data_IF_788935905122
#
_entry.id   IF_788935905122
#
_cell.length_a   1.000
_cell.length_b   1.000
_cell.length_c   1.000
_cell.angle_alpha   90.00
_cell.angle_beta   90.00
_cell.angle_gamma   90.00
#
_symmetry.space_group_name_H-M   'P 1'
#
loop_
_entity.id
_entity.type
_entity.pdbx_description
1 polymer ?
#
# COMPACT_ATOMS: atom_id res chain seq x y z
N UNK A 1 10.96 -8.26 8.84
CA UNK A 1 10.30 -8.92 8.14
C UNK A 1 9.50 -10.16 8.91
N UNK A 2 8.15 -10.10 8.71
CA UNK A 2 7.76 -11.50 9.27
C UNK A 2 7.01 -12.34 8.37
N UNK A 3 6.86 -13.44 9.04
CA UNK A 3 6.20 -14.44 7.67
C UNK A 3 5.19 -14.67 8.38
N UNK A 4 3.56 -14.73 7.36
CA UNK A 4 2.43 -14.77 8.47
C UNK A 4 1.94 -15.98 8.66
N UNK A 5 1.53 -16.06 9.81
CA UNK A 5 1.04 -17.45 10.05
C UNK A 5 -0.80 -18.01 9.39
N UNK A 6 -0.53 -18.56 8.45
CA UNK A 6 -1.54 -18.70 7.66
C UNK A 6 -2.66 -19.67 7.93
N UNK A 7 -2.28 -20.34 9.57
CA UNK A 7 -3.25 -20.84 10.30
C UNK A 7 -4.40 -19.92 10.94
N UNK A 8 -3.98 -19.17 11.17
CA UNK A 8 -4.38 -18.16 11.69
C UNK A 8 -4.86 -16.71 11.26
N UNK A 9 -4.53 -16.24 9.99
CA UNK A 9 -4.45 -15.43 9.22
C UNK A 9 -5.71 -15.27 8.50
N UNK A 10 -6.84 -14.04 8.82
CA UNK A 10 -8.27 -13.73 8.64
C UNK A 10 -8.16 -13.99 6.98
N UNK A 11 -7.73 -13.57 6.47
CA UNK A 11 -7.27 -13.32 5.29
C UNK A 11 -7.11 -14.66 3.88
N UNK A 12 -6.72 -15.45 4.78
CA UNK A 12 -6.55 -16.91 4.26
C UNK A 12 -7.13 -17.48 3.56
N UNK A 13 -8.10 -17.44 3.54
CA UNK A 13 -9.58 -18.09 2.37
C UNK A 13 -9.51 -17.17 1.22
N UNK A 14 -9.69 -15.69 1.52
CA UNK A 14 -9.61 -14.81 0.60
C UNK A 14 -8.18 -14.86 -0.64
N UNK A 15 -7.13 -15.51 0.38
CA UNK A 15 -5.73 -15.51 -0.88
C UNK A 15 -5.90 -16.79 -1.54
N UNK A 16 -6.56 -17.75 -0.41
CA UNK A 16 -6.67 -18.66 -1.14
C UNK A 16 -7.32 -19.22 -2.60
N UNK A 17 -8.20 -18.30 -2.67
CA UNK A 17 -8.98 -18.11 -3.75
C UNK A 17 -8.72 -17.18 -4.70
N UNK A 18 -7.93 -16.16 -4.34
CA UNK A 18 -7.88 -15.30 -5.42
C UNK A 18 -6.23 -15.50 -5.83
N UNK A 19 -5.23 -16.65 -5.35
CA UNK A 19 -3.68 -17.01 -5.53
C UNK A 19 -4.03 -17.94 -6.87
N UNK A 20 -4.85 -18.74 -6.89
CA UNK A 20 -5.50 -19.38 -8.21
C UNK A 20 -5.96 -18.83 -9.54
N UNK A 21 -6.12 -17.87 -9.46
CA UNK A 21 -6.60 -17.22 -10.61
C UNK A 21 -5.59 -16.17 -11.74
N UNK A 22 -5.44 -16.14 -12.58
CA UNK A 22 -4.80 -15.61 -13.83
C UNK A 22 -4.23 -14.02 -13.84
N UNK A 23 -5.57 -13.33 -13.58
CA UNK A 23 -5.44 -12.18 -13.34
C UNK A 23 -6.62 -11.52 -11.55
N UNK A 24 -6.01 -12.01 -10.93
CA UNK A 24 -6.63 -11.09 -9.70
C UNK A 24 -6.35 -10.25 -9.22
N UNK A 25 -6.72 -9.16 -9.91
CA UNK A 25 -5.95 -7.54 -9.80
C UNK A 25 -7.44 -6.53 -10.54
N UNK A 26 -7.35 -5.72 -9.70
CA UNK A 26 -8.77 -4.59 -9.92
C UNK A 26 -7.90 -3.53 -9.76
N UNK A 27 -8.96 -2.75 -10.34
CA UNK A 27 -8.61 -1.13 -10.51
C UNK A 27 -9.51 0.50 -10.14
N UNK A 28 -9.23 1.11 -8.85
CA UNK A 28 -10.00 1.74 -8.90
C UNK A 28 -9.80 3.58 -9.00
N UNK A 29 -10.53 4.35 -8.90
CA UNK A 29 -9.82 5.56 -9.96
C UNK A 29 -11.19 6.61 -9.03
N UNK A 30 -10.22 7.53 -8.40
CA UNK A 30 -11.32 8.03 -7.60
C UNK A 30 -11.07 9.50 -7.50
N UNK A 31 -11.73 10.66 -7.54
CA UNK A 31 -11.42 12.36 -7.52
C UNK A 31 -10.93 12.52 -5.92
N UNK A 32 -9.58 12.98 -5.92
CA UNK A 32 -9.45 13.24 -4.28
C UNK A 32 -9.21 15.07 -4.11
N UNK A 33 -9.72 15.32 -3.31
CA UNK A 33 -9.86 17.36 -2.99
C UNK A 33 -8.62 16.88 -2.54
N UNK A 34 -7.73 17.74 -3.06
CA UNK A 34 -6.03 17.80 -2.34
C UNK A 34 -6.10 19.54 -1.69
N UNK A 35 -6.98 20.50 -1.75
CA UNK A 35 -7.32 21.58 -1.77
C UNK A 35 -6.32 22.08 -0.06
N UNK A 36 -6.70 21.36 0.63
CA UNK A 36 -5.83 21.59 1.97
C UNK A 36 -4.22 21.52 1.86
N UNK A 37 -3.94 20.13 1.31
CA UNK A 37 -2.50 19.26 1.28
C UNK A 37 -2.31 20.87 0.12
N UNK A 38 -2.28 20.61 -0.85
CA UNK A 38 -2.02 22.18 -1.72
C UNK A 38 -1.36 23.32 -0.60
N UNK A 39 -2.72 24.10 -0.30
CA UNK A 39 -2.23 25.45 0.66
C UNK A 39 -1.20 25.32 1.61
N UNK A 40 -1.31 24.00 2.41
CA UNK A 40 -0.19 23.63 3.25
C UNK A 40 1.32 23.51 2.61
N UNK A 41 1.26 22.52 1.42
CA UNK A 41 2.67 22.81 0.72
C UNK A 41 3.22 23.89 -0.14
N UNK A 42 2.57 24.94 -0.40
CA UNK A 42 2.70 26.49 -1.30
C UNK A 42 3.30 26.81 0.03
N UNK A 43 2.81 27.41 1.24
CA UNK A 43 3.19 28.12 2.58
C UNK A 43 4.36 27.37 3.17
N UNK A 44 4.61 26.00 2.90
CA UNK A 44 5.79 25.88 3.67
C UNK A 44 7.26 25.52 2.48
N UNK A 45 6.83 26.13 1.26
CA UNK A 45 7.81 25.63 0.51
C UNK A 45 8.14 24.41 0.04
N UNK A 46 6.95 23.07 -0.08
CA UNK A 46 7.49 21.91 -0.49
C UNK A 46 6.50 21.42 -1.81
N UNK A 47 7.23 20.91 -2.73
CA UNK A 47 6.53 20.60 -3.87
C UNK A 47 5.34 19.34 -3.30
N UNK A 48 4.19 20.18 -4.23
CA UNK A 48 3.11 19.00 -4.52
C UNK A 48 3.03 17.66 -4.42
N UNK A 49 3.82 17.33 -5.42
CA UNK A 49 4.53 16.04 -5.71
C UNK A 49 4.95 15.65 -4.05
N UNK A 50 5.96 15.97 -3.47
CA UNK A 50 6.59 15.23 -2.71
C UNK A 50 5.31 15.29 -1.30
N UNK A 51 4.41 15.96 -1.35
CA UNK A 51 3.53 16.00 -0.49
C UNK A 51 2.53 15.09 -0.38
N UNK A 52 2.07 14.42 -1.58
CA UNK A 52 0.94 13.67 -2.16
C UNK A 52 2.10 12.67 -1.78
N UNK A 53 3.36 12.49 -2.51
CA UNK A 53 4.18 10.94 -2.38
C UNK A 53 4.40 10.49 -1.16
N UNK A 54 4.08 11.25 0.30
CA UNK A 54 4.82 11.32 1.49
C UNK A 54 3.62 10.92 1.82
N UNK A 55 2.02 11.50 1.82
CA UNK A 55 1.22 10.97 2.14
C UNK A 55 0.84 9.44 1.70
N UNK A 56 1.07 8.92 0.51
CA UNK A 56 0.45 7.90 -0.11
C UNK A 56 1.33 7.10 0.46
N UNK A 57 2.56 7.39 0.40
CA UNK A 57 4.22 6.63 0.92
C UNK A 57 3.63 5.97 2.75
N UNK A 58 3.29 7.21 3.82
CA UNK A 58 2.50 6.98 5.04
C UNK A 58 1.77 5.84 5.24
N UNK A 59 0.94 6.09 4.64
CA UNK A 59 -0.50 4.96 4.20
C UNK A 59 -0.72 3.87 3.98
N UNK A 60 0.48 3.79 3.05
CA UNK A 60 1.20 2.33 2.63
C UNK A 60 1.67 1.90 3.81
N UNK A 61 2.59 2.51 4.20
CA UNK A 61 3.19 1.73 5.66
C UNK A 61 2.25 1.97 7.00
N UNK A 62 1.11 2.40 7.06
CA UNK A 62 -0.27 2.65 8.24
C UNK A 62 -0.71 0.92 7.77
N UNK A 63 -0.93 0.89 6.69
CA UNK A 63 -2.04 -0.41 6.70
C UNK A 63 -1.33 -1.94 6.26
N UNK A 64 -1.38 -3.00 7.02
CA UNK A 64 -0.52 -4.11 7.06
C UNK A 64 -0.01 -4.71 5.44
N UNK A 65 -1.11 -4.58 5.13
CA UNK A 65 -1.62 -5.31 3.86
C UNK A 65 -1.33 -5.10 2.77
N UNK A 66 -0.50 -3.05 2.48
CA UNK A 66 0.05 -2.68 1.68
C UNK A 66 1.83 -3.18 1.57
N UNK A 67 2.01 -3.82 3.40
CA UNK A 67 3.20 -4.14 3.29
C UNK A 67 3.15 -5.39 3.00
N UNK A 68 2.30 -6.43 2.41
CA UNK A 68 2.22 -7.56 2.14
C UNK A 68 2.57 -7.89 1.12
N UNK A 69 3.59 -9.12 0.72
CA UNK A 69 4.28 -9.65 -0.31
C UNK A 69 4.30 -11.35 -0.62
N UNK A 70 4.22 -11.97 -1.51
CA UNK A 70 4.24 -13.26 -2.00
C UNK A 70 6.17 -13.56 -2.46
N UNK A 71 6.51 -14.44 -1.63
CA UNK A 71 7.56 -14.87 -1.96
C UNK A 71 7.34 -16.36 -1.90
N UNK A 72 7.78 -16.80 -2.62
CA UNK A 72 7.77 -18.24 -3.35
C UNK A 72 6.44 -18.56 -2.90
N UNK A 73 6.05 -19.82 -1.71
CA UNK A 73 4.86 -20.07 -1.39
C UNK A 73 4.85 -19.30 -0.32
N UNK A 74 5.02 -18.27 0.12
CA UNK A 74 4.67 -17.77 1.60
C UNK A 74 4.67 -16.54 1.31
N UNK A 75 3.41 -15.75 1.82
CA UNK A 75 2.94 -14.70 2.31
C UNK A 75 4.05 -14.13 3.61
N UNK A 76 4.47 -13.12 3.02
CA UNK A 76 5.50 -12.17 4.16
C UNK A 76 4.95 -10.38 4.65
N UNK A 77 5.16 -9.93 5.51
CA UNK A 77 5.06 -8.73 5.97
C UNK A 77 6.42 -7.65 6.35
N UNK A 78 6.61 -6.58 5.42
CA UNK A 78 7.94 -6.21 5.68
C UNK A 78 6.90 -4.75 6.96
N UNK A 79 8.06 -4.49 7.46
CA UNK A 79 8.32 -3.62 8.96
C UNK A 79 7.97 -2.08 8.15
N UNK A 80 8.59 -1.99 6.63
CA UNK A 80 8.64 -0.33 6.42
C UNK A 80 8.52 -1.00 4.46
N UNK A 81 7.89 -0.51 3.78
CA UNK A 81 7.96 -0.22 2.90
C UNK A 81 7.96 1.31 1.73
N UNK A 82 9.26 1.34 0.88
CA UNK A 82 9.25 2.64 0.34
C UNK A 82 8.96 2.73 -0.98
N UNK A 83 8.53 4.06 -1.62
CA UNK A 83 7.78 4.20 -2.63
C UNK A 83 9.17 4.36 -3.74
N UNK A 84 8.51 3.54 -4.91
CA UNK A 84 9.37 4.16 -6.31
C UNK A 84 8.73 5.13 -7.12
N UNK A 85 9.49 6.34 -7.85
CA UNK A 85 8.27 7.45 -8.53
C UNK A 85 8.63 7.36 -9.43
N UNK A 86 8.64 8.04 -10.71
CA UNK A 86 9.11 8.49 -11.89
C UNK A 86 8.93 9.94 -12.08
#
# INVERSE_FOLDING_TARGET
>A
MLTIDMENWPRRDIYRFYNGLDYPHFNICAEIDITRLHRQCRQSGISRFNGVLYGVSRIANEIEEFRQRIRAEQVIQHQVVHPSYT
#
